data_IF_799161712223
#
_entry.id   IF_799161712223
#
_cell.length_a   1.000
_cell.length_b   1.000
_cell.length_c   1.000
_cell.angle_alpha   90.00
_cell.angle_beta   90.00
_cell.angle_gamma   90.00
#
_symmetry.space_group_name_H-M   'P 1'
#
loop_
_entity.id
_entity.type
_entity.pdbx_description
1 polymer ?
#
# COMPACT_ATOMS: atom_id res chain seq x y z
N UNK A 1 -7.67 -3.90 5.63
CA UNK A 1 -7.57 -3.15 3.88
C UNK A 1 -8.42 -2.68 3.84
N UNK A 2 -8.33 -1.35 2.83
CA UNK A 2 -9.41 -0.94 1.88
C UNK A 2 -9.70 -1.34 0.37
N UNK A 3 -8.84 -1.28 -0.15
CA UNK A 3 -8.57 -1.68 -1.48
C UNK A 3 -7.40 -2.40 -2.07
N UNK A 4 -7.47 -3.26 -2.66
CA UNK A 4 -6.46 -3.85 -3.36
C UNK A 4 -6.50 -3.28 -4.96
N UNK A 5 -5.18 -3.16 -5.33
CA UNK A 5 -4.79 -2.94 -6.27
C UNK A 5 -3.97 -4.02 -7.44
N UNK A 6 -4.74 -4.48 -8.45
CA UNK A 6 -4.42 -5.56 -9.27
C UNK A 6 -3.91 -5.09 -10.32
N UNK A 7 -2.27 -6.05 -11.07
CA UNK A 7 -1.92 -5.52 -11.96
C UNK A 7 -2.64 -6.26 -13.28
N UNK A 8 -2.63 -5.44 -14.04
CA UNK A 8 -3.49 -5.59 -15.37
C UNK A 8 -3.07 -6.11 -16.41
N UNK A 9 -1.91 -6.55 -16.58
CA UNK A 9 -1.46 -7.88 -17.55
C UNK A 9 -1.05 -8.86 -16.64
N UNK A 10 -0.26 -9.02 -15.40
CA UNK A 10 -0.53 -10.59 -14.86
C UNK A 10 -1.41 -10.91 -13.92
N UNK A 11 -2.67 -10.00 -13.55
CA UNK A 11 -3.34 -10.51 -12.88
C UNK A 11 -3.23 -10.27 -11.17
N UNK A 12 -1.77 -10.03 -10.96
CA UNK A 12 -1.09 -9.80 -9.62
C UNK A 12 -1.60 -9.06 -8.21
N UNK A 13 -1.88 -9.05 -7.25
CA UNK A 13 -1.93 -8.11 -6.33
C UNK A 13 -0.83 -7.34 -6.41
N UNK A 14 -1.01 -5.99 -7.28
CA UNK A 14 0.51 -5.66 -6.45
C UNK A 14 0.08 -4.48 -5.43
N UNK A 15 -0.62 -3.68 -4.88
CA UNK A 15 -0.34 -3.02 -3.73
C UNK A 15 -1.87 -3.28 -2.93
N UNK A 16 -2.00 -2.89 -1.32
CA UNK A 16 -2.50 -2.81 -0.22
C UNK A 16 -2.82 -1.39 -0.11
N UNK A 17 -4.01 -1.11 -0.32
CA UNK A 17 -4.08 0.30 0.23
C UNK A 17 -4.97 0.33 1.11
N UNK A 18 -4.54 1.26 2.25
CA UNK A 18 -4.99 1.19 3.94
C UNK A 18 -4.83 2.64 4.40
N UNK A 19 -5.66 2.87 5.20
CA UNK A 19 -6.13 4.46 5.38
C UNK A 19 -5.85 4.76 6.76
N UNK A 20 -4.77 5.67 7.07
CA UNK A 20 -4.77 6.11 8.40
C UNK A 20 -4.91 7.07 9.37
N UNK A 21 -5.01 7.21 10.27
CA UNK A 21 -5.86 8.71 11.02
C UNK A 21 -7.18 8.93 10.19
N UNK A 22 -7.86 9.97 11.00
CA UNK A 22 -8.65 10.34 11.02
C UNK A 22 -9.72 9.46 11.66
N UNK A 23 -10.98 10.41 12.44
CA UNK A 23 -12.21 10.12 13.11
C UNK A 23 -13.25 10.65 11.76
N UNK A 24 -14.46 9.75 11.72
CA UNK A 24 -15.21 9.98 10.52
C UNK A 24 -14.94 10.49 9.16
N UNK A 25 -14.12 9.85 8.39
CA UNK A 25 -13.42 10.84 7.35
C UNK A 25 -12.83 12.12 6.88
N UNK A 26 -12.64 12.23 8.16
CA UNK A 26 -11.86 13.71 7.89
C UNK A 26 -10.31 13.77 8.70
N UNK A 27 -9.14 13.98 7.74
CA UNK A 27 -8.24 13.59 7.81
C UNK A 27 -7.59 12.00 7.30
N UNK A 28 -8.65 11.65 6.53
CA UNK A 28 -7.79 10.50 6.20
C UNK A 28 -6.81 10.24 5.12
N UNK A 29 -5.18 9.48 5.70
CA UNK A 29 -4.17 9.42 4.87
C UNK A 29 -4.43 7.96 4.14
N UNK A 30 -4.44 8.03 2.88
CA UNK A 30 -4.36 6.45 2.02
C UNK A 30 -3.02 6.37 1.72
N UNK A 31 -2.56 5.64 1.83
CA UNK A 31 -1.32 4.52 1.70
C UNK A 31 -1.04 3.39 1.08
N UNK A 32 -0.67 3.25 0.21
CA UNK A 32 -0.09 2.35 -0.71
C UNK A 32 0.85 1.23 0.04
N UNK A 33 0.92 -0.05 0.31
CA UNK A 33 1.84 -1.35 1.09
C UNK A 33 1.63 -1.65 -0.34
N UNK A 34 3.37 -2.51 -0.55
CA UNK A 34 3.75 -3.61 -1.70
C UNK A 34 3.24 -4.75 -1.12
N UNK A 35 1.97 -5.57 -2.03
CA UNK A 35 1.49 -6.64 -0.93
C UNK A 35 2.43 -7.91 -0.66
N UNK A 36 3.41 -7.78 -1.12
CA UNK A 36 4.82 -8.48 -0.39
C UNK A 36 5.37 -8.66 1.19
N UNK A 37 4.76 -7.44 1.51
CA UNK A 37 5.23 -7.34 2.67
C UNK A 37 3.60 -7.52 3.95
N UNK A 38 3.17 -7.63 3.57
CA UNK A 38 1.78 -8.24 4.09
C UNK A 38 1.75 -9.74 4.32
N UNK A 39 1.90 -10.24 5.68
CA UNK A 39 1.09 -11.66 5.67
C UNK A 39 0.05 -11.78 6.81
N UNK A 40 -0.93 -13.05 6.00
CA UNK A 40 -1.94 -13.77 6.53
C UNK A 40 -1.63 -13.99 7.39
N UNK A 41 -2.13 -13.46 8.94
CA UNK A 41 -2.20 -14.92 9.94
C UNK A 41 -3.65 -15.04 10.41
N UNK A 42 -3.35 -16.17 10.22
CA UNK A 42 -4.59 -17.10 9.97
C UNK A 42 -5.88 -16.83 11.17
N UNK A 43 -4.78 -16.93 12.80
CA UNK A 43 -5.38 -16.55 13.99
C UNK A 43 -6.20 -15.56 14.25
N UNK A 44 -5.42 -14.57 13.86
CA UNK A 44 -5.77 -13.07 14.01
C UNK A 44 -7.18 -12.83 13.04
N UNK A 45 -6.97 -13.57 11.95
CA UNK A 45 -7.88 -13.78 10.86
C UNK A 45 -7.53 -12.19 10.06
N UNK A 46 -6.23 -11.68 9.84
CA UNK A 46 -5.56 -10.29 9.43
C UNK A 46 -4.43 -10.65 8.81
N UNK A 47 -4.26 -9.32 8.30
CA UNK A 47 -2.96 -9.27 7.52
C UNK A 47 -2.07 -8.74 8.52
N UNK A 48 -1.04 -8.81 9.02
CA UNK A 48 0.29 -8.47 9.75
C UNK A 48 1.37 -7.91 9.08
N UNK A 49 1.95 -6.79 9.78
CA UNK A 49 3.12 -5.63 9.20
C UNK A 49 3.98 -5.65 10.04
N UNK A 50 5.39 -5.93 9.64
CA UNK A 50 6.67 -5.38 10.41
C UNK A 50 6.67 -4.55 10.45
N UNK A 51 6.33 -3.02 10.51
CA UNK A 51 6.64 -1.74 10.29
C UNK A 51 5.92 -1.05 11.76
N UNK A 52 7.02 -0.04 11.69
CA UNK A 52 5.86 0.96 13.17
C UNK A 52 4.86 2.38 12.02
N UNK A 53 4.36 2.69 13.06
CA UNK A 53 3.37 3.47 12.87
C UNK A 53 4.05 4.72 11.92
N UNK A 54 5.27 5.35 12.15
CA UNK A 54 6.42 5.90 11.80
C UNK A 54 6.57 5.24 10.43
N UNK A 55 7.13 4.57 10.30
CA UNK A 55 7.06 3.81 8.93
C UNK A 55 6.03 3.72 7.98
N UNK A 56 5.05 3.56 8.08
CA UNK A 56 3.26 3.61 7.94
C UNK A 56 3.29 5.08 7.53
N UNK A 57 3.72 6.33 8.29
CA UNK A 57 3.23 7.58 7.68
C UNK A 57 4.23 8.20 7.12
N UNK A 58 5.94 7.83 7.21
CA UNK A 58 6.88 8.53 6.25
C UNK A 58 6.64 7.63 5.01
N UNK A 59 5.57 6.88 4.07
CA UNK A 59 5.91 6.57 3.08
C UNK A 59 5.51 7.21 1.96
N UNK A 60 6.64 7.28 0.83
CA UNK A 60 6.31 8.05 -0.19
C UNK A 60 4.96 8.26 -0.69
N UNK A 61 4.41 9.64 -0.61
CA UNK A 61 3.05 10.09 -0.98
C UNK A 61 2.73 9.04 -2.75
N UNK A 62 1.42 8.94 -2.20
CA UNK A 62 1.26 8.62 -3.87
C UNK A 62 0.40 9.71 -4.89
N UNK A 63 0.65 9.57 -5.86
CA UNK A 63 -0.04 11.26 -6.39
C UNK A 63 -1.57 11.22 -6.26
N UNK A 64 -2.12 11.59 -6.43
CA UNK A 64 -3.61 12.58 -5.81
C UNK A 64 -4.04 11.46 -6.83
N UNK A 65 -5.27 11.08 -6.50
CA UNK A 65 -6.49 10.12 -6.99
C UNK A 65 -5.72 8.69 -7.43
N UNK A 66 -4.48 8.14 -7.33
CA UNK A 66 -3.52 7.26 -7.67
C UNK A 66 -4.58 5.84 -7.57
N UNK A 67 -5.10 5.67 -6.02
CA UNK A 67 -6.07 4.44 -5.94
C UNK A 67 -7.53 4.76 -6.81
N UNK A 68 -7.88 5.63 -7.04
CA UNK A 68 -9.09 6.22 -7.76
C UNK A 68 -8.72 6.11 -9.43
N UNK A 69 -8.04 6.45 -10.28
CA UNK A 69 -7.59 6.48 -11.48
C UNK A 69 -6.79 5.23 -11.86
N UNK A 70 -6.29 4.06 -10.77
CA UNK A 70 -5.29 2.86 -10.78
C UNK A 70 -4.12 3.60 -11.77
N UNK A 71 -3.99 4.95 -11.70
CA UNK A 71 -2.63 5.58 -12.64
C UNK A 71 -1.49 5.61 -11.74
N UNK A 72 -0.21 4.58 -12.06
CA UNK A 72 1.13 4.53 -11.53
C UNK A 72 2.21 4.98 -12.40
N UNK A 73 2.95 5.66 -11.73
CA UNK A 73 4.14 6.32 -12.07
C UNK A 73 5.23 5.73 -11.76
N UNK A 74 6.04 4.52 -12.70
CA UNK A 74 7.36 4.14 -12.26
C UNK A 74 8.56 4.52 -11.47
N UNK A 75 8.18 5.72 -11.59
CA UNK A 75 9.52 6.04 -10.54
C UNK A 75 8.82 6.71 -8.98
N UNK A 76 7.63 6.51 -8.57
CA UNK A 76 6.91 6.52 -8.03
C UNK A 76 7.10 5.01 -6.90
N UNK A 77 6.09 4.00 -8.09
CA UNK A 77 6.36 2.61 -7.40
C UNK A 77 8.13 2.17 -6.69
N UNK A 78 9.23 2.75 -7.66
CA UNK A 78 10.81 2.21 -7.15
C UNK A 78 11.17 2.90 -6.07
N UNK A 79 10.36 4.38 -5.61
CA UNK A 79 10.84 4.80 -4.46
C UNK A 79 9.99 3.62 -3.12
N UNK A 80 8.50 3.77 -3.70
CA UNK A 80 7.87 2.89 -2.46
C UNK A 80 8.39 2.03 -2.37
N UNK A 81 8.56 0.89 -3.34
CA UNK A 81 9.96 -0.46 -2.94
C UNK A 81 11.25 -0.50 -2.41
N UNK A 82 11.19 0.60 -2.77
CA UNK A 82 13.19 0.58 -1.72
C UNK A 82 12.80 1.39 -0.34
N UNK A 83 11.53 1.83 -0.40
CA UNK A 83 11.24 2.72 1.22
C UNK A 83 10.80 1.09 1.73
N UNK A 84 9.88 0.37 1.46
CA UNK A 84 10.06 -0.47 2.23
C UNK A 84 10.72 -2.07 2.07
N UNK A 85 11.82 -1.80 1.44
CA UNK A 85 12.78 -3.11 0.98
C UNK A 85 11.82 -4.20 0.29
N UNK A 86 10.72 -3.75 -0.69
CA UNK A 86 9.98 -4.85 -0.80
C UNK A 86 10.79 -4.82 -2.46
N UNK A 87 10.73 -6.25 -2.83
CA UNK A 87 10.75 -7.06 -4.15
C UNK A 87 10.01 -6.45 -5.10
N UNK A 88 10.01 -5.69 -6.31
CA UNK A 88 8.68 -4.80 -6.96
C UNK A 88 8.12 -6.71 -7.49
N UNK A 89 6.76 -6.44 -8.30
CA UNK A 89 5.89 -7.30 -8.27
C UNK A 89 6.27 -7.27 -10.07
N UNK A 90 6.69 -6.46 -10.66
CA UNK A 90 7.51 -6.37 -12.29
C UNK A 90 8.62 -7.19 -12.40
#
# INVERSE_FOLDING_TARGET
IERVMIDKRSGRVAYAVMTFGGFLGIGEEYRALPWSVLRYEEQLDAYELNLTDEQLRGAPASEAGFYETGTVDRDWERRLHDYYRATPYW
#
